data_IF_382685124069
#
_entry.id   IF_382685124069
#
_cell.length_a   1.000
_cell.length_b   1.000
_cell.length_c   1.000
_cell.angle_alpha   90.00
_cell.angle_beta   90.00
_cell.angle_gamma   90.00
#
_symmetry.space_group_name_H-M   'P 1'
#
loop_
_entity.id
_entity.type
_entity.pdbx_description
1 polymer ?
#
# COMPACT_ATOMS: atom_id res chain seq x y z
N UNK A 1 -25.80 -3.85 -7.82
CA UNK A 1 -24.41 -4.45 -8.57
C UNK A 1 -23.25 -3.64 -8.03
N UNK A 2 -22.34 -4.09 -7.71
CA UNK A 2 -20.97 -3.50 -6.58
C UNK A 2 -20.11 -3.48 -7.68
N UNK A 3 -20.19 -2.09 -8.14
CA UNK A 3 -18.74 -1.71 -8.52
C UNK A 3 -17.50 -2.13 -8.47
N UNK A 4 -17.09 -3.04 -9.04
CA UNK A 4 -15.88 -3.46 -9.25
C UNK A 4 -14.61 -2.21 -8.99
N UNK A 5 -14.17 -1.91 -7.68
CA UNK A 5 -13.16 -1.16 -7.45
C UNK A 5 -12.01 -0.89 -8.69
N UNK A 6 -12.19 0.22 -8.95
CA UNK A 6 -10.94 0.11 -10.52
C UNK A 6 -9.51 0.49 -9.75
N UNK A 7 -8.09 0.39 -10.55
CA UNK A 7 -7.47 0.98 -10.35
C UNK A 7 -7.14 2.34 -9.42
N UNK A 8 -8.27 3.02 -10.46
CA UNK A 8 -8.03 4.39 -10.29
C UNK A 8 -8.71 5.19 -9.03
N UNK A 9 -9.87 3.92 -8.36
CA UNK A 9 -10.23 4.16 -7.33
C UNK A 9 -9.67 3.50 -5.73
N UNK A 10 -8.73 3.13 -6.02
CA UNK A 10 -7.95 1.91 -5.40
C UNK A 10 -6.76 3.38 -5.27
N UNK A 11 -6.12 3.68 -5.82
CA UNK A 11 -5.11 4.84 -5.90
C UNK A 11 -5.54 6.09 -5.20
N UNK A 12 -7.03 6.45 -5.49
CA UNK A 12 -6.99 7.76 -5.63
C UNK A 12 -7.41 7.76 -3.51
N UNK A 13 -8.28 6.10 -3.06
CA UNK A 13 -8.32 5.98 -1.35
C UNK A 13 -6.82 6.02 -1.05
N UNK A 14 -5.63 5.14 -1.69
CA UNK A 14 -4.26 4.77 -0.97
C UNK A 14 -3.80 5.98 -1.10
N UNK A 15 -3.56 6.83 -2.12
CA UNK A 15 -3.37 8.07 -2.10
C UNK A 15 -3.77 9.33 -1.06
N UNK A 16 -4.97 9.36 -0.63
CA UNK A 16 -5.27 9.86 0.40
C UNK A 16 -5.05 9.32 1.69
N UNK A 17 -4.78 8.26 1.66
CA UNK A 17 -4.79 7.80 3.24
C UNK A 17 -3.34 7.51 3.48
N UNK A 18 -2.36 7.49 2.33
CA UNK A 18 -0.87 7.25 2.75
C UNK A 18 -0.30 8.31 1.90
N UNK A 19 -0.73 9.38 1.15
CA UNK A 19 -0.02 9.84 0.44
C UNK A 19 0.74 9.63 -0.91
N UNK A 20 2.16 10.25 -0.90
CA UNK A 20 3.02 9.41 -2.13
C UNK A 20 3.90 8.50 -1.50
N UNK A 21 3.22 7.66 0.00
CA UNK A 21 4.52 6.99 1.02
C UNK A 21 4.85 6.01 -0.16
N UNK A 22 4.24 5.36 -1.02
CA UNK A 22 4.11 4.39 -1.79
C UNK A 22 3.84 4.60 -3.27
N UNK A 23 5.07 3.37 -3.84
CA UNK A 23 5.27 3.93 -5.63
C UNK A 23 4.09 2.56 -6.26
N UNK A 24 3.80 3.33 -6.78
CA UNK A 24 2.45 2.60 -7.46
C UNK A 24 2.93 2.43 -8.89
N UNK A 25 4.18 2.74 -9.35
CA UNK A 25 4.32 2.81 -10.87
C UNK A 25 4.56 1.56 -11.51
N UNK A 26 4.39 0.22 -10.79
CA UNK A 26 4.83 -0.86 -11.10
C UNK A 26 3.14 -1.71 -10.47
N UNK A 27 2.47 -0.99 -9.92
CA UNK A 27 1.13 -2.20 -9.76
C UNK A 27 0.35 -2.82 -11.21
N UNK A 28 0.60 -4.00 -10.75
CA UNK A 28 -0.59 -4.74 -11.86
C UNK A 28 -1.84 -5.31 -11.12
N UNK A 29 -2.83 -4.11 -11.51
CA UNK A 29 -3.99 -4.41 -10.89
C UNK A 29 -5.08 -5.34 -11.86
N UNK A 30 -5.65 -6.29 -11.20
CA UNK A 30 -5.95 -7.25 -11.77
C UNK A 30 -7.46 -7.34 -11.08
N UNK A 31 -7.68 -6.93 -9.65
CA UNK A 31 -8.83 -7.07 -8.92
C UNK A 31 -8.81 -7.27 -7.74
N UNK A 32 -9.89 -6.58 -6.81
CA UNK A 32 -8.96 -6.13 -5.24
C UNK A 32 -8.79 -7.63 -4.96
N UNK A 33 -9.36 -8.42 -5.17
CA UNK A 33 -8.69 -10.04 -4.39
C UNK A 33 -7.40 -10.16 -4.89
N UNK A 34 -6.98 -10.01 -5.81
CA UNK A 34 -5.77 -10.15 -6.75
C UNK A 34 -4.13 -9.08 -6.41
N UNK A 35 -3.40 -10.08 -5.29
CA UNK A 35 -2.11 -8.89 -4.98
C UNK A 35 -1.93 -8.35 -5.86
N UNK A 36 -1.41 -7.23 -5.26
CA UNK A 36 -0.42 -6.06 -6.08
C UNK A 36 0.83 -6.05 -5.34
N UNK A 37 1.97 -5.58 -6.56
CA UNK A 37 3.08 -5.36 -5.92
C UNK A 37 3.57 -3.65 -5.86
N UNK A 38 3.41 -2.80 -4.44
CA UNK A 38 3.58 -2.06 -4.28
C UNK A 38 5.26 -1.61 -4.05
N UNK A 39 5.80 -0.47 -3.86
CA UNK A 39 7.48 -0.54 -3.38
C UNK A 39 6.80 0.82 -1.98
N UNK A 40 7.54 1.24 -1.23
CA UNK A 40 7.29 2.32 -0.30
C UNK A 40 8.65 3.24 -0.95
N UNK A 41 8.19 3.99 -1.08
CA UNK A 41 9.54 5.32 -1.16
C UNK A 41 10.08 5.49 0.15
N UNK A 42 9.95 5.78 1.72
CA UNK A 42 10.59 5.70 2.58
C UNK A 42 11.39 4.18 2.63
N UNK A 43 11.06 3.41 2.38
CA UNK A 43 11.57 2.01 2.32
C UNK A 43 11.82 1.40 1.34
N UNK A 44 12.56 1.47 0.33
CA UNK A 44 12.48 0.92 -0.62
C UNK A 44 13.63 -0.08 -0.75
N UNK A 45 13.72 -1.05 0.51
CA UNK A 45 14.41 -2.17 0.48
C UNK A 45 13.67 -3.25 0.08
N UNK A 46 12.29 -3.27 -0.07
CA UNK A 46 11.61 -4.90 -0.75
C UNK A 46 10.38 -4.49 -1.30
N UNK A 47 9.97 -4.79 -2.86
CA UNK A 47 8.86 -5.06 -2.47
C UNK A 47 7.96 -5.82 -1.79
N UNK A 48 6.61 -5.17 -1.75
CA UNK A 48 5.54 -5.36 -1.34
C UNK A 48 4.05 -5.98 -2.03
N UNK A 49 3.88 -7.52 -1.70
CA UNK A 49 2.81 -7.96 -2.00
C UNK A 49 1.94 -8.08 -1.18
N UNK A 50 0.67 -7.10 -1.50
CA UNK A 50 -0.16 -7.18 -0.94
C UNK A 50 -1.44 -7.10 -1.66
N UNK A 51 -3.05 -7.27 -1.07
CA UNK A 51 -3.75 -7.10 -1.85
C UNK A 51 -4.72 -5.65 -1.66
N UNK A 52 -5.39 -5.13 -2.47
CA UNK A 52 -5.50 -4.01 -2.73
C UNK A 52 -6.90 -3.96 -1.45
N UNK A 53 -7.56 -4.69 -1.08
CA UNK A 53 -8.52 -4.91 -0.08
C UNK A 53 -7.77 -4.33 1.29
N UNK A 54 -6.57 -5.34 1.25
CA UNK A 54 -6.39 -5.38 2.76
C UNK A 54 -5.09 -4.16 2.69
N UNK A 55 -4.52 -3.74 1.85
CA UNK A 55 -3.74 -2.15 1.97
C UNK A 55 -4.34 -1.18 2.48
N UNK A 56 -5.97 -1.05 1.69
CA UNK A 56 -6.77 -0.11 2.24
C UNK A 56 -7.11 -0.37 3.74
N UNK A 57 -7.64 -1.57 4.11
CA UNK A 57 -7.91 -1.46 5.44
C UNK A 57 -6.23 -1.65 6.85
N UNK A 58 -5.56 -1.76 5.76
CA UNK A 58 -4.43 -2.17 6.88
C UNK A 58 -3.30 -0.48 6.56
N UNK A 59 -2.36 -0.84 7.28
CA UNK A 59 -1.32 0.29 7.32
C UNK A 59 -0.18 0.78 5.39
N UNK A 60 -0.63 -0.47 5.28
CA UNK A 60 -0.14 -0.02 3.61
C UNK A 60 0.73 -1.06 3.48
N UNK A 61 0.80 -2.29 3.92
CA UNK A 61 1.99 -3.17 4.18
C UNK A 61 3.21 -3.23 4.22
N UNK A 62 4.11 -1.85 4.51
CA UNK A 62 5.17 -1.59 4.98
C UNK A 62 4.96 -1.97 6.25
N UNK A 63 6.14 -2.95 6.69
CA UNK A 63 6.06 -3.24 8.20
C UNK A 63 7.25 -2.62 8.44
N UNK A 64 8.18 -1.47 8.16
CA UNK A 64 8.96 -0.67 8.67
C UNK A 64 7.91 0.55 9.02
N UNK A 65 7.19 1.14 8.01
CA UNK A 65 5.95 2.11 8.18
C UNK A 65 4.91 1.28 9.66
N UNK A 66 4.69 0.66 9.61
CA UNK A 66 3.82 0.37 10.63
C UNK A 66 4.16 0.08 11.94
N UNK A 67 5.74 -0.39 11.88
CA UNK A 67 6.74 -0.40 13.26
C UNK A 67 7.23 1.32 13.58
N UNK A 68 7.11 2.04 12.63
CA UNK A 68 7.14 3.70 12.96
C UNK A 68 6.09 4.23 13.28
N UNK A 69 4.91 3.80 12.80
CA UNK A 69 4.05 4.33 14.05
C UNK A 69 3.39 3.65 15.06
N UNK A 70 3.94 2.52 15.19
CA UNK A 70 4.25 2.06 17.05
C UNK A 70 4.91 2.37 17.53
N UNK A 71 6.03 3.34 17.27
CA UNK A 71 6.94 3.80 18.37
C UNK A 71 7.90 3.26 18.65
N UNK A 72 8.29 1.71 17.41
CA UNK A 72 9.14 0.63 18.09
C UNK A 72 10.46 0.75 16.91
N UNK A 73 10.70 1.98 16.54
CA UNK A 73 11.88 2.18 15.93
C UNK A 73 13.19 2.59 17.14
N UNK A 74 13.85 2.37 17.88
CA UNK A 74 15.07 2.70 18.21
C UNK A 74 15.97 3.16 16.89
N UNK A 75 16.30 4.60 16.88
CA UNK A 75 17.16 4.93 15.70
C UNK A 75 17.44 6.44 16.37
N UNK A 76 18.09 6.13 17.43
CA UNK A 76 19.28 7.53 17.99
C UNK A 76 20.68 6.11 17.63
#
# INVERSE_FOLDING_TARGET
MGNPIDQDTFLARARSRFGDRYDYSAIVYKSFKTPIKIRCREHPVRWISITPERHLVTTGGCKYCLRALRGQWPGE
#
